data_IF_902927933472
#
_entry.id   IF_902927933472
#
_cell.length_a   1.000
_cell.length_b   1.000
_cell.length_c   1.000
_cell.angle_alpha   90.00
_cell.angle_beta   90.00
_cell.angle_gamma   90.00
#
_symmetry.space_group_name_H-M   'P 1'
#
loop_
_entity.id
_entity.type
_entity.pdbx_description
1 polymer ?
#
# COMPACT_ATOMS: atom_id res chain seq x y z
N UNK A 1 -16.75 8.30 -22.05
CA UNK A 1 -16.16 7.93 -21.05
C UNK A 1 -16.23 6.65 -19.96
N UNK A 2 -15.76 5.70 -20.05
CA UNK A 2 -15.95 4.32 -19.99
C UNK A 2 -16.08 4.04 -18.71
N UNK A 3 -16.06 4.87 -17.50
CA UNK A 3 -16.51 4.60 -16.35
C UNK A 3 -17.86 5.72 -15.71
N UNK A 4 -18.29 6.13 -16.69
CA UNK A 4 -19.37 6.91 -16.46
C UNK A 4 -20.76 5.86 -15.79
N UNK A 5 -20.96 6.64 -14.63
CA UNK A 5 -22.17 6.02 -13.67
C UNK A 5 -21.72 4.84 -12.54
N UNK A 6 -20.37 4.86 -12.61
CA UNK A 6 -19.85 3.70 -11.51
C UNK A 6 -19.17 4.77 -10.26
N UNK A 7 -19.47 3.51 -9.03
CA UNK A 7 -18.51 4.85 -7.90
C UNK A 7 -17.18 4.74 -7.78
N UNK A 8 -16.48 5.12 -7.05
CA UNK A 8 -15.04 4.79 -7.23
C UNK A 8 -14.45 5.10 -5.56
N UNK A 9 -13.89 4.18 -4.85
CA UNK A 9 -13.18 4.60 -3.71
C UNK A 9 -11.90 4.50 -4.07
N UNK A 10 -11.25 5.50 -2.84
CA UNK A 10 -9.64 5.89 -3.17
C UNK A 10 -9.47 5.87 -2.17
N UNK A 11 -8.27 5.07 -1.58
CA UNK A 11 -7.58 4.61 0.02
C UNK A 11 -7.18 5.85 0.47
N UNK A 12 -6.87 7.05 -0.14
CA UNK A 12 -5.56 8.28 0.16
C UNK A 12 -5.55 9.32 -0.67
N UNK A 13 -5.52 10.48 -0.14
CA UNK A 13 -4.40 11.68 -1.11
C UNK A 13 -4.32 11.72 -2.16
N UNK A 14 -3.30 10.86 -2.17
CA UNK A 14 -2.24 10.75 -3.13
C UNK A 14 -2.98 10.42 -4.60
N UNK A 15 -4.11 9.14 -4.41
CA UNK A 15 -4.75 8.40 -5.07
C UNK A 15 -5.98 9.62 -5.31
N UNK A 16 -6.64 10.15 -4.66
CA UNK A 16 -7.67 11.30 -5.21
C UNK A 16 -6.64 11.87 -6.22
N UNK A 17 -5.95 12.68 -5.56
CA UNK A 17 -5.04 13.88 -6.56
C UNK A 17 -4.76 13.43 -8.00
N UNK A 18 -3.96 11.94 -7.95
CA UNK A 18 -3.93 11.50 -9.44
C UNK A 18 -5.04 11.10 -10.38
N UNK A 19 -5.91 10.90 -9.87
CA UNK A 19 -7.29 10.33 -10.32
C UNK A 19 -8.50 11.76 -10.74
N UNK A 20 -8.28 12.91 -10.06
CA UNK A 20 -8.33 14.08 -10.46
C UNK A 20 -7.53 15.07 -11.64
N UNK A 21 -6.15 14.16 -12.10
CA UNK A 21 -5.96 14.84 -12.95
C UNK A 21 -6.28 13.77 -14.22
N UNK A 22 -6.92 12.71 -14.20
CA UNK A 22 -7.48 11.77 -15.53
C UNK A 22 -9.34 12.81 -15.37
N UNK A 23 -9.50 13.60 -14.73
CA UNK A 23 -10.64 14.04 -14.50
C UNK A 23 -12.06 13.21 -13.70
N UNK A 24 -11.44 12.23 -12.50
CA UNK A 24 -12.11 11.66 -11.63
C UNK A 24 -12.07 11.56 -10.20
N UNK A 25 -13.16 12.24 -10.14
CA UNK A 25 -13.19 12.56 -8.56
C UNK A 25 -14.02 10.92 -7.57
N UNK A 26 -13.33 10.96 -6.56
CA UNK A 26 -13.65 9.67 -6.16
C UNK A 26 -14.79 9.89 -5.28
N UNK A 27 -15.54 8.77 -5.05
CA UNK A 27 -17.43 9.07 -4.16
C UNK A 27 -16.88 8.83 -2.53
N UNK A 28 -15.93 7.82 -2.22
CA UNK A 28 -15.16 7.59 -0.89
C UNK A 28 -14.07 7.71 -1.16
N UNK A 29 -13.77 8.23 0.03
CA UNK A 29 -12.06 8.37 0.94
C UNK A 29 -12.26 8.43 2.07
N UNK A 30 -11.56 7.71 2.70
CA UNK A 30 -12.46 7.17 3.99
C UNK A 30 -10.81 7.99 5.04
N UNK A 31 -10.98 8.42 6.34
CA UNK A 31 -10.38 9.57 7.14
C UNK A 31 -9.08 8.72 6.86
N UNK A 32 -9.17 7.11 7.82
CA UNK A 32 -8.19 6.74 8.24
C UNK A 32 -7.35 6.01 6.26
N UNK A 33 -6.19 6.92 6.11
CA UNK A 33 -5.98 6.23 4.50
C UNK A 33 -5.50 5.06 4.45
N UNK A 34 -6.42 3.97 4.91
CA UNK A 34 -5.84 2.45 4.58
C UNK A 34 -7.10 1.71 4.28
N UNK A 35 -6.79 0.38 3.81
CA UNK A 35 -7.77 -0.47 3.70
C UNK A 35 -8.76 -0.86 4.85
N UNK A 36 -8.30 -0.63 6.23
CA UNK A 36 -8.93 -0.46 6.99
C UNK A 36 -10.06 0.65 7.43
N UNK A 37 -10.00 1.52 6.77
CA UNK A 37 -10.49 2.47 6.93
C UNK A 37 -11.68 2.48 5.45
N UNK A 38 -11.30 1.55 4.59
CA UNK A 38 -12.43 1.74 3.53
C UNK A 38 -13.66 0.97 4.20
N UNK A 39 -12.86 -0.39 5.17
CA UNK A 39 -13.83 -1.37 5.13
C UNK A 39 -14.88 -1.23 6.06
N UNK A 40 -14.30 0.18 6.98
CA UNK A 40 -14.96 0.69 7.89
C UNK A 40 -16.05 1.77 7.21
N UNK A 41 -15.70 1.97 6.40
CA UNK A 41 -16.61 2.85 5.33
C UNK A 41 -17.94 2.26 4.65
N UNK A 42 -17.04 1.44 4.17
CA UNK A 42 -17.85 0.23 3.11
C UNK A 42 -19.26 -0.42 3.98
N UNK A 43 -19.20 -0.20 5.88
CA UNK A 43 -20.02 -0.70 6.33
C UNK A 43 -21.14 -0.14 6.70
N UNK A 44 -21.22 1.37 6.19
CA UNK A 44 -22.26 1.93 6.16
C UNK A 44 -22.92 1.68 4.61
N UNK A 45 -22.96 0.95 3.59
CA UNK A 45 -23.38 0.84 2.62
C UNK A 45 -23.95 -0.44 2.27
N UNK A 46 -24.93 -0.63 1.88
CA UNK A 46 -25.42 -2.74 1.38
C UNK A 46 -24.49 -2.69 0.31
N UNK A 47 -24.17 -3.78 0.59
CA UNK A 47 -23.04 -3.96 -0.36
C UNK A 47 -23.60 -5.78 -1.40
N UNK A 48 -24.76 -6.25 -0.84
CA UNK A 48 -25.03 -7.23 -1.28
C UNK A 48 -25.87 -7.16 -2.40
N UNK A 49 -25.25 -7.83 -3.95
CA UNK A 49 -25.27 -8.44 -4.66
C UNK A 49 -24.29 -6.95 -5.68
N UNK A 50 -24.00 -6.22 -5.10
CA UNK A 50 -23.17 -5.38 -5.61
C UNK A 50 -21.74 -5.59 -6.29
N UNK A 51 -21.27 -5.48 -7.39
CA UNK A 51 -20.46 -5.79 -7.96
C UNK A 51 -19.01 -4.94 -7.67
N UNK A 52 -17.83 -5.23 -7.63
CA UNK A 52 -16.88 -4.41 -7.00
C UNK A 52 -15.58 -4.78 -7.57
N UNK A 53 -14.99 -3.93 -8.44
CA UNK A 53 -13.59 -4.47 -9.08
C UNK A 53 -12.45 -3.36 -8.29
N UNK A 54 -11.43 -4.11 -8.30
CA UNK A 54 -10.58 -3.43 -6.98
C UNK A 54 -9.06 -4.05 -8.29
N UNK A 55 -8.73 -2.98 -8.63
CA UNK A 55 -7.17 -3.06 -9.08
C UNK A 55 -6.25 -2.14 -8.02
N UNK A 56 -4.75 -3.48 -8.10
CA UNK A 56 -4.14 -3.19 -6.93
C UNK A 56 -3.03 -3.74 -7.20
N UNK A 57 -1.74 -3.80 -6.68
CA UNK A 57 -0.67 -4.84 -6.66
C UNK A 57 -1.09 -6.14 -6.20
N UNK A 58 0.18 -6.93 -6.69
CA UNK A 58 0.18 -8.04 -6.23
C UNK A 58 0.36 -8.39 -4.69
N UNK A 59 1.12 -7.61 -4.17
CA UNK A 59 1.40 -7.54 -2.48
C UNK A 59 0.49 -6.56 -1.66
N UNK A 60 -0.36 -5.89 -2.19
CA UNK A 60 -1.31 -4.88 -1.60
C UNK A 60 -2.93 -5.59 -0.98
N UNK A 61 -2.99 -6.79 -0.48
CA UNK A 61 -3.91 -7.32 0.18
C UNK A 61 -3.90 -7.11 1.10
N UNK A 62 -4.88 -5.91 1.68
CA UNK A 62 -5.19 -6.23 3.76
C UNK A 62 -6.06 -6.74 3.93
N UNK A 63 -6.74 -7.86 3.61
CA UNK A 63 -8.05 -8.23 3.60
C UNK A 63 -9.05 -7.57 3.39
N UNK A 64 -9.00 -6.47 2.18
CA UNK A 64 -10.22 -5.51 1.68
C UNK A 64 -10.96 -6.00 0.46
N UNK A 65 -10.59 -7.29 0.15
CA UNK A 65 -11.39 -8.01 -1.07
C UNK A 65 -11.84 -8.57 -0.24
N UNK A 66 -11.28 -9.95 0.97
CA UNK A 66 -12.57 -10.62 2.18
C UNK A 66 -13.62 -10.26 2.85
N UNK A 67 -13.08 -9.02 3.23
CA UNK A 67 -13.88 -8.32 4.19
C UNK A 67 -15.49 -7.28 3.02
N UNK A 68 -15.34 -7.25 1.79
CA UNK A 68 -16.19 -6.84 1.13
C UNK A 68 -16.81 -7.74 0.19
N UNK A 69 -16.58 -9.00 0.26
CA UNK A 69 -17.05 -10.27 0.06
C UNK A 69 -18.27 -10.62 1.15
N UNK A 70 -17.48 -10.61 2.30
CA UNK A 70 -18.21 -11.21 3.54
C UNK A 70 -19.77 -10.04 3.73
N UNK A 71 -19.29 -8.68 3.44
CA UNK A 71 -20.75 -8.07 3.34
C UNK A 71 -21.54 -8.24 2.01
N UNK A 72 -21.26 -9.24 1.32
CA UNK A 72 -22.87 -9.49 0.51
C UNK A 72 -21.99 -8.73 -1.12
N UNK A 73 -20.76 -8.17 -1.22
CA UNK A 73 -20.18 -7.76 -2.81
C UNK A 73 -19.56 -9.08 -3.82
N UNK A 74 -19.85 -8.75 -4.68
CA UNK A 74 -19.21 -9.97 -6.05
C UNK A 74 -18.23 -9.13 -6.05
N UNK A 75 -16.56 -9.43 -5.51
CA UNK A 75 -15.51 -8.99 -5.77
C UNK A 75 -14.50 -9.63 -7.03
N UNK A 76 -13.90 -8.56 -7.87
CA UNK A 76 -12.98 -9.18 -8.98
C UNK A 76 -12.28 -7.82 -8.64
N UNK A 77 -10.59 -9.06 -8.34
CA UNK A 77 -9.47 -8.69 -8.12
C UNK A 77 -8.67 -8.50 -9.47
N UNK A 78 -7.98 -7.55 -9.54
CA UNK A 78 -6.83 -7.68 -10.69
C UNK A 78 -5.53 -6.99 -10.23
N UNK A 79 -4.31 -7.98 -10.86
CA UNK A 79 -2.91 -7.26 -10.16
C UNK A 79 -2.85 -6.16 -11.68
N UNK A 80 -2.54 -4.94 -11.04
CA UNK A 80 -2.67 -3.86 -11.93
C UNK A 80 -1.01 -3.64 -12.14
N UNK A 81 -0.15 -3.96 -11.61
CA UNK A 81 1.49 -4.12 -11.45
C UNK A 81 1.64 -5.27 -10.14
N UNK A 82 3.25 -5.10 -10.49
CA UNK A 82 3.61 -6.15 -9.32
C UNK A 82 5.19 -5.62 -9.03
N UNK A 83 5.27 -5.50 -7.47
CA UNK A 83 6.37 -4.89 -6.69
C UNK A 83 7.40 -5.95 -7.27
N UNK A 84 8.49 -5.52 -7.25
CA UNK A 84 10.41 -6.46 -7.60
C UNK A 84 10.95 -5.31 -7.08
N UNK A 85 11.89 -6.14 -6.67
CA UNK A 85 13.39 -5.28 -6.17
C UNK A 85 13.77 -5.24 -7.48
N UNK A 86 14.28 -4.18 -8.00
CA UNK A 86 15.29 -3.93 -9.40
C UNK A 86 16.46 -4.83 -9.28
N UNK A 87 16.75 -5.15 -10.46
CA UNK A 87 18.06 -6.09 -10.68
C UNK A 87 19.27 -5.81 -10.52
N UNK A 88 19.36 -4.13 -11.47
CA UNK A 88 20.77 -3.50 -11.67
C UNK A 88 20.46 -2.55 -10.29
N UNK A 89 20.42 -3.38 -9.38
CA UNK A 89 20.98 -1.79 -8.19
C UNK A 89 22.56 -1.54 -8.05
N UNK A 90 22.91 -0.29 -7.94
CA UNK A 90 24.34 -0.54 -7.68
C UNK A 90 24.73 -1.07 -5.90
N UNK A 91 25.62 -1.48 -5.79
CA UNK A 91 26.79 -1.75 -4.91
C UNK A 91 26.89 -0.86 -4.07
N UNK A 92 26.38 -0.09 -2.61
CA UNK A 92 26.21 1.01 -2.38
C UNK A 92 27.30 0.74 -0.93
N UNK A 93 28.56 1.24 -0.40
CA UNK A 93 28.88 1.27 0.99
C UNK A 93 28.23 2.14 1.88
N UNK A 94 27.02 0.99 3.08
CA UNK A 94 26.45 1.72 3.83
C UNK A 94 26.99 2.64 4.60
N UNK A 95 28.58 2.28 5.09
CA UNK A 95 29.17 3.54 5.83
C UNK A 95 29.22 4.68 4.92
N UNK A 96 28.77 4.99 3.74
CA UNK A 96 29.07 6.30 3.63
C UNK A 96 27.63 7.40 3.68
N UNK A 97 26.60 6.50 4.31
CA UNK A 97 25.65 7.13 4.94
C UNK A 97 25.46 7.51 6.17
N UNK A 98 24.55 8.57 6.82
CA UNK A 98 24.43 8.64 8.10
C UNK A 98 22.61 8.16 8.53
N UNK A 99 22.01 7.97 7.53
CA UNK A 99 20.18 7.58 7.77
C UNK A 99 19.91 6.70 6.40
N UNK A 100 19.42 6.01 6.59
CA UNK A 100 18.31 4.95 5.62
C UNK A 100 17.17 5.67 5.91
N UNK A 101 15.89 5.50 4.88
CA UNK A 101 14.51 6.38 5.00
C UNK A 101 13.96 4.79 4.08
N UNK A 102 12.70 4.24 5.01
CA UNK A 102 12.07 2.69 4.30
C UNK A 102 10.79 3.73 4.09
N UNK A 103 9.93 3.55 2.93
CA UNK A 103 8.70 4.08 2.71
C UNK A 103 7.46 2.90 2.79
N UNK A 104 7.83 1.86 2.90
CA UNK A 104 7.03 0.59 2.84
C UNK A 104 7.67 -0.86 3.33
N UNK A 105 6.75 -1.54 3.74
CA UNK A 105 7.67 -3.19 4.53
C UNK A 105 8.49 -3.50 3.30
N UNK A 106 7.58 -3.66 1.85
CA UNK A 106 8.87 -4.54 0.89
C UNK A 106 10.62 -3.40 1.06
N UNK A 107 10.40 -2.49 0.85
CA UNK A 107 11.69 -1.90 0.81
C UNK A 107 12.76 -2.46 2.25
N UNK A 108 12.19 -2.21 3.55
CA UNK A 108 12.50 -3.05 4.10
C UNK A 108 13.32 -4.73 4.26
N UNK A 109 12.14 -5.46 3.51
CA UNK A 109 12.66 -6.62 3.03
C UNK A 109 13.90 -7.01 2.26
N UNK A 110 13.88 -6.09 1.01
CA UNK A 110 14.55 -6.07 0.27
C UNK A 110 15.74 -5.84 0.50
N UNK A 111 16.17 -4.47 1.36
CA UNK A 111 17.51 -4.30 1.79
C UNK A 111 17.97 -5.21 2.79
N UNK A 112 17.35 -5.45 3.66
CA UNK A 112 17.89 -6.56 4.58
C UNK A 112 18.10 -8.15 3.41
N UNK A 113 17.33 -8.42 2.90
CA UNK A 113 17.72 -9.32 1.48
C UNK A 113 19.19 -8.86 1.02
N UNK A 114 19.27 -7.77 0.69
CA UNK A 114 20.81 -7.60 0.12
C UNK A 114 21.67 -7.18 0.61
N UNK A 115 21.52 -6.53 1.54
CA UNK A 115 22.97 -6.20 2.41
C UNK A 115 23.30 -7.29 4.09
N UNK A 116 22.15 -7.59 4.16
CA UNK A 116 21.74 -8.52 5.38
C UNK A 116 21.72 -8.08 7.03
N UNK A 117 22.50 -6.88 6.70
CA UNK A 117 22.67 -5.97 8.17
C UNK A 117 22.71 -4.47 8.16
N UNK A 118 23.37 -3.10 8.75
CA UNK A 118 23.22 -2.04 8.86
C UNK A 118 23.97 -1.78 9.53
N UNK A 119 25.43 -0.89 8.86
CA UNK A 119 26.33 -0.72 9.76
C UNK A 119 25.96 0.29 11.48
N UNK A 120 26.03 -0.10 12.36
CA UNK A 120 25.88 0.75 13.86
C UNK A 120 25.47 2.45 13.44
N UNK A 121 26.43 2.61 12.70
CA UNK A 121 26.31 4.20 12.68
C UNK A 121 25.11 4.93 11.96
N UNK A 122 24.56 4.16 11.25
CA UNK A 122 23.62 4.62 10.29
C UNK A 122 22.16 4.39 10.79
N UNK A 123 21.46 5.29 11.39
CA UNK A 123 19.83 5.64 11.69
C UNK A 123 18.57 5.11 10.55
N UNK A 124 17.90 4.30 11.48
CA UNK A 124 17.21 3.63 10.31
C UNK A 124 15.44 4.89 10.51
N UNK A 125 14.91 5.17 9.54
CA UNK A 125 13.62 6.06 9.58
C UNK A 125 12.49 5.05 8.72
N UNK A 126 11.51 5.98 9.16
CA UNK A 126 10.30 4.87 8.24
C UNK A 126 9.58 5.76 8.59
N UNK A 127 8.39 5.93 7.36
CA UNK A 127 7.41 6.89 7.13
C UNK A 127 6.24 6.67 8.07
N UNK A 128 6.10 5.35 7.86
CA UNK A 128 4.56 5.22 8.63
C UNK A 128 4.85 3.72 9.63
N UNK A 129 3.89 3.29 10.56
CA UNK A 129 3.77 2.73 11.84
C UNK A 129 3.86 1.24 11.45
N UNK A 130 2.76 1.15 10.27
CA UNK A 130 3.58 -0.43 9.45
C UNK A 130 4.87 -0.86 8.78
N UNK A 131 5.65 0.34 8.16
CA UNK A 131 6.86 0.45 7.81
C UNK A 131 8.34 -0.22 9.05
N UNK A 132 7.58 0.73 10.13
CA UNK A 132 8.88 0.58 11.10
C UNK A 132 8.23 -0.91 12.51
N UNK A 133 6.60 -1.34 12.18
CA UNK A 133 7.04 -2.89 12.78
C UNK A 133 7.53 -3.30 11.66
N UNK A 134 7.62 -3.20 10.89
CA UNK A 134 8.28 -4.38 9.46
C UNK A 134 10.15 -4.36 9.92
N UNK A 135 10.36 -3.18 10.22
CA UNK A 135 11.85 -2.53 10.27
C UNK A 135 12.15 -3.30 11.55
N UNK A 136 11.66 -3.22 12.79
CA UNK A 136 11.92 -3.76 13.76
C UNK A 136 11.83 -5.52 13.46
N UNK A 137 10.72 -6.22 12.72
CA UNK A 137 11.06 -7.70 12.64
C UNK A 137 12.30 -8.35 12.31
N UNK A 138 12.96 -7.73 11.23
CA UNK A 138 13.79 -7.05 10.37
C UNK A 138 14.95 -6.34 11.43
N UNK A 139 14.98 -6.60 12.51
CA UNK A 139 15.84 -6.13 13.51
C UNK A 139 17.29 -4.68 13.09
N UNK A 140 16.31 -3.99 12.42
CA UNK A 140 16.77 -3.10 12.13
C UNK A 140 16.89 -1.59 12.93
N UNK A 141 15.84 -1.79 13.72
CA UNK A 141 15.17 -1.10 14.60
C UNK A 141 15.25 -1.94 15.76
N UNK A 142 15.39 -1.10 17.34
CA UNK A 142 15.68 -1.84 18.47
C UNK A 142 13.87 -1.34 19.04
#
# INVERSE_FOLDING_TARGET
RHIAGRKIAAIGKSTENMLLNFGVRPDLIPELESSRGLIREFKNIDLRGKQIFLPRSDISDKGLGEALKEQGARVWSSFAYRNRMPDNLPDLDLNSFDQVIFTSPSTVRNFIERYKRLPAKVKVRCIGAVTREEARRCRLLN
#
